data_IF_147854774936
#
_entry.id   IF_147854774936
#
_cell.length_a   1.000
_cell.length_b   1.000
_cell.length_c   1.000
_cell.angle_alpha   90.00
_cell.angle_beta   90.00
_cell.angle_gamma   90.00
#
_symmetry.space_group_name_H-M   'P 1'
#
loop_
_entity.id
_entity.type
_entity.pdbx_description
1 polymer ?
#
# COMPACT_ATOMS: atom_id res chain seq x y z
N UNK A 1 53.83 -6.68 14.83
CA UNK A 1 53.73 -5.85 13.17
C UNK A 1 53.15 -6.68 12.07
N UNK A 2 52.03 -5.98 11.58
CA UNK A 2 51.31 -6.88 10.59
C UNK A 2 51.68 -7.38 9.41
N UNK A 3 52.16 -8.19 9.16
CA UNK A 3 52.55 -8.51 7.97
C UNK A 3 51.81 -8.27 6.98
N UNK A 4 52.68 -7.00 5.92
CA UNK A 4 51.60 -6.83 4.77
C UNK A 4 50.59 -8.00 4.05
N UNK A 5 49.47 -7.73 3.70
CA UNK A 5 48.70 -8.90 2.98
C UNK A 5 49.77 -8.31 1.68
N UNK A 6 49.65 -9.44 0.95
CA UNK A 6 50.34 -9.96 -0.19
C UNK A 6 49.57 -8.96 -1.45
N UNK A 7 50.06 -8.13 -2.27
CA UNK A 7 49.08 -7.49 -2.97
C UNK A 7 48.40 -8.18 -3.87
N UNK A 8 48.98 -9.33 -4.23
CA UNK A 8 48.04 -9.82 -4.79
C UNK A 8 46.81 -10.14 -4.12
N UNK A 9 46.35 -10.41 -2.68
CA UNK A 9 45.71 -10.81 -2.44
C UNK A 9 44.93 -9.56 -1.59
N UNK A 10 45.38 -8.69 -1.78
CA UNK A 10 44.45 -7.19 -1.46
C UNK A 10 43.65 -6.78 -2.94
N UNK A 11 44.20 -7.21 -4.06
CA UNK A 11 43.72 -7.45 -5.88
C UNK A 11 42.40 -8.69 -5.44
N UNK A 12 42.70 -9.48 -5.25
CA UNK A 12 41.40 -10.47 -5.47
C UNK A 12 40.71 -10.02 -4.61
N UNK A 13 41.15 -9.52 -3.12
CA UNK A 13 39.85 -9.17 -1.93
C UNK A 13 39.40 -8.01 -2.56
N UNK A 14 40.00 -7.08 -3.15
CA UNK A 14 39.08 -6.08 -4.06
C UNK A 14 37.95 -6.48 -5.11
N UNK A 15 38.47 -7.48 -6.15
CA UNK A 15 37.72 -8.12 -6.71
C UNK A 15 36.71 -8.39 -6.63
N UNK A 16 36.56 -9.45 -5.44
CA UNK A 16 35.82 -10.02 -4.59
C UNK A 16 34.41 -8.99 -4.53
N UNK A 17 35.43 -7.51 -3.88
CA UNK A 17 33.77 -6.93 -3.34
C UNK A 17 33.40 -5.94 -4.29
N UNK A 18 34.55 -5.51 -5.77
CA UNK A 18 33.52 -5.33 -6.60
C UNK A 18 32.88 -5.92 -7.59
N UNK A 19 33.15 -7.17 -7.55
CA UNK A 19 31.85 -8.66 -8.23
C UNK A 19 30.80 -8.38 -7.75
N UNK A 20 30.79 -8.46 -5.93
CA UNK A 20 29.95 -8.78 -5.49
C UNK A 20 28.81 -7.43 -5.37
N UNK A 21 29.53 -6.10 -5.46
CA UNK A 21 28.08 -4.58 -5.56
C UNK A 21 28.21 -4.81 -6.95
N UNK A 22 28.92 -4.91 -7.98
CA UNK A 22 28.15 -4.89 -9.48
C UNK A 22 26.97 -6.66 -9.49
N UNK A 23 26.60 -7.19 -8.83
CA UNK A 23 26.09 -8.35 -8.40
C UNK A 23 24.69 -7.45 -7.73
N UNK A 24 25.27 -6.70 -6.47
CA UNK A 24 24.38 -5.79 -5.85
C UNK A 24 23.74 -4.86 -6.99
N UNK A 25 24.19 -4.41 -7.48
CA UNK A 25 23.54 -3.27 -8.22
C UNK A 25 22.53 -3.45 -9.55
N UNK A 26 22.41 -4.89 -9.83
CA UNK A 26 21.80 -5.91 -11.16
C UNK A 26 20.22 -6.11 -10.07
N UNK A 27 20.59 -7.09 -9.04
CA UNK A 27 20.02 -7.37 -8.10
C UNK A 27 18.59 -6.63 -7.74
N UNK A 28 18.62 -5.12 -7.92
CA UNK A 28 17.72 -4.06 -8.31
C UNK A 28 16.58 -3.99 -8.78
N UNK A 29 16.82 -4.34 -10.15
CA UNK A 29 16.44 -4.20 -11.18
C UNK A 29 15.48 -5.49 -11.69
N UNK A 30 15.92 -6.88 -11.08
CA UNK A 30 15.16 -7.45 -10.99
C UNK A 30 14.15 -7.74 -9.85
N UNK A 31 14.07 -7.15 -9.00
CA UNK A 31 13.23 -7.07 -8.16
C UNK A 31 11.98 -5.87 -8.52
N UNK A 32 12.26 -5.12 -8.83
CA UNK A 32 11.22 -4.04 -9.74
C UNK A 32 10.66 -4.57 -10.73
N UNK A 33 11.40 -5.91 -11.23
CA UNK A 33 10.09 -6.12 -12.61
C UNK A 33 9.25 -7.23 -11.72
N UNK A 34 9.99 -7.67 -10.81
CA UNK A 34 8.71 -8.80 -9.93
C UNK A 34 7.62 -7.98 -9.25
N UNK A 35 7.60 -6.61 -8.28
CA UNK A 35 6.90 -5.77 -8.34
C UNK A 35 6.03 -5.50 -9.76
N UNK A 36 6.41 -5.35 -10.70
CA UNK A 36 5.33 -5.15 -12.19
C UNK A 36 4.25 -5.99 -12.14
N UNK A 37 5.15 -7.34 -12.15
CA UNK A 37 4.26 -8.74 -12.20
C UNK A 37 3.14 -8.60 -10.87
N UNK A 38 3.37 -8.64 -10.13
CA UNK A 38 2.48 -8.12 -8.92
C UNK A 38 1.64 -7.56 -8.61
N UNK A 39 2.00 -6.30 -9.34
CA UNK A 39 0.91 -5.23 -9.73
C UNK A 39 0.09 -5.75 -10.41
N UNK A 40 0.49 -5.86 -11.84
CA UNK A 40 -0.37 -6.56 -12.78
C UNK A 40 -1.45 -7.54 -12.19
N UNK A 41 -0.85 -8.49 -11.56
CA UNK A 41 -1.83 -9.29 -10.96
C UNK A 41 -3.04 -8.71 -9.70
N UNK A 42 -2.56 -8.09 -9.17
CA UNK A 42 -3.06 -7.20 -8.08
C UNK A 42 -4.54 -6.12 -8.93
N UNK A 43 -4.12 -5.54 -9.93
CA UNK A 43 -5.12 -5.03 -10.92
C UNK A 43 -6.12 -6.00 -11.69
N UNK A 44 -5.41 -7.24 -12.05
CA UNK A 44 -6.29 -8.18 -12.65
C UNK A 44 -7.46 -8.49 -11.91
N UNK A 45 -6.78 -8.60 -10.62
CA UNK A 45 -7.51 -9.37 -9.24
C UNK A 45 -8.41 -8.37 -8.86
N UNK A 46 -8.63 -6.99 -8.86
CA UNK A 46 -8.98 -5.82 -8.48
C UNK A 46 -10.55 -5.76 -9.50
N UNK A 47 -10.03 -5.92 -11.20
CA UNK A 47 -11.02 -5.76 -11.96
C UNK A 47 -12.28 -6.90 -12.09
N UNK A 48 -11.48 -8.10 -11.32
CA UNK A 48 -12.34 -9.54 -11.28
C UNK A 48 -13.20 -8.90 -10.21
N UNK A 49 -12.70 -8.57 -9.37
CA UNK A 49 -13.74 -8.52 -7.91
C UNK A 49 -14.65 -6.85 -8.58
N UNK A 50 -14.25 -6.03 -8.58
CA UNK A 50 -15.48 -5.56 -9.02
C UNK A 50 -16.26 -5.61 -9.74
N UNK A 51 -15.66 -6.32 -10.81
CA UNK A 51 -16.65 -7.47 -11.76
C UNK A 51 -18.09 -7.93 -10.91
N UNK A 52 -17.38 -9.08 -10.25
CA UNK A 52 -18.62 -9.15 -9.34
C UNK A 52 -19.27 -8.68 -8.25
N UNK A 53 -18.66 -7.66 -7.77
CA UNK A 53 -18.99 -6.53 -6.38
C UNK A 53 -20.11 -5.66 -7.36
N UNK A 54 -19.84 -5.08 -8.68
CA UNK A 54 -20.87 -4.67 -9.47
C UNK A 54 -22.39 -5.34 -9.64
N UNK A 55 -21.96 -6.84 -9.47
CA UNK A 55 -23.76 -7.69 -9.71
C UNK A 55 -24.31 -7.94 -9.00
N UNK A 56 -23.43 -7.67 -7.47
CA UNK A 56 -24.41 -7.65 -6.40
C UNK A 56 -25.79 -6.95 -5.87
N UNK A 57 -25.34 -5.48 -5.99
CA UNK A 57 -26.73 -4.70 -5.81
C UNK A 57 -27.59 -5.07 -6.40
N UNK A 58 -27.83 -5.47 -7.79
CA UNK A 58 -28.84 -5.57 -8.69
C UNK A 58 -29.42 -7.13 -8.47
N UNK A 59 -28.90 -7.96 -8.54
CA UNK A 59 -28.79 -9.58 -7.82
C UNK A 59 -29.68 -9.40 -6.37
N UNK A 60 -29.74 -8.18 -5.28
CA UNK A 60 -30.17 -8.43 -4.05
C UNK A 60 -31.49 -7.69 -4.71
N UNK A 61 -31.55 -6.59 -5.26
CA UNK A 61 -32.85 -5.85 -5.76
C UNK A 61 -33.52 -7.05 -6.29
N UNK A 62 -33.04 -7.97 -6.85
CA UNK A 62 -34.39 -8.86 -7.18
C UNK A 62 -34.53 -9.65 -6.51
N UNK A 63 -34.20 -10.32 -5.80
CA UNK A 63 -34.42 -10.69 -4.36
C UNK A 63 -35.23 -10.26 -3.83
N UNK A 64 -35.24 -8.94 -3.42
CA UNK A 64 -36.28 -8.04 -3.05
C UNK A 64 -37.82 -7.39 -3.52
N UNK A 65 -37.69 -7.79 -5.61
CA UNK A 65 -38.86 -8.17 -5.81
C UNK A 65 -40.19 -9.02 -5.30
N UNK A 66 -38.99 -9.93 -5.27
CA UNK A 66 -39.90 -11.48 -5.00
C UNK A 66 -39.84 -11.48 -3.48
N UNK A 67 -39.60 -10.94 -2.53
CA UNK A 67 -39.67 -11.05 -1.09
C UNK A 67 -39.06 -9.87 -0.51
N UNK A 68 -40.34 -8.93 -0.21
CA UNK A 68 -39.81 -7.90 0.07
C UNK A 68 -39.79 -7.22 1.27
N UNK A 69 -40.76 -8.49 2.27
CA UNK A 69 -40.46 -8.38 3.38
C UNK A 69 -39.46 -8.58 4.38
N UNK A 70 -38.48 -9.76 3.51
CA UNK A 70 -36.90 -10.73 4.11
C UNK A 70 -35.99 -9.34 3.88
N UNK A 71 -35.98 -9.17 2.21
CA UNK A 71 -35.00 -8.17 1.72
C UNK A 71 -34.81 -6.72 1.60
N UNK A 72 -36.33 -6.10 1.63
CA UNK A 72 -36.49 -4.73 0.84
C UNK A 72 -35.32 -4.14 2.10
N UNK A 73 -35.34 -4.07 2.95
CA UNK A 73 -33.88 -3.23 3.94
C UNK A 73 -32.58 -3.40 3.62
N UNK A 74 -32.07 -4.76 2.71
CA UNK A 74 -30.81 -5.13 2.27
C UNK A 74 -30.72 -4.51 0.88
N UNK A 75 -31.87 -4.20 -0.03
CA UNK A 75 -32.02 -3.94 -1.19
C UNK A 75 -31.53 -1.74 -1.06
N UNK A 76 -32.16 -1.88 -0.20
CA UNK A 76 -32.11 -0.37 0.21
C UNK A 76 -30.55 0.09 0.55
N UNK A 77 -29.90 -0.46 1.05
CA UNK A 77 -28.78 -0.63 1.55
C UNK A 77 -27.20 -0.79 0.54
N UNK A 78 -28.06 -1.52 -0.38
CA UNK A 78 -26.93 -2.57 -1.25
C UNK A 78 -26.22 -1.40 -1.95
N UNK A 79 -26.42 -0.27 -2.32
CA UNK A 79 -25.25 0.58 -3.51
C UNK A 79 -24.49 1.71 -2.23
N UNK A 80 -25.16 1.57 -0.83
CA UNK A 80 -24.34 2.29 0.05
C UNK A 80 -23.02 1.87 0.65
N UNK A 81 -22.54 0.77 0.51
CA UNK A 81 -21.34 0.21 0.19
C UNK A 81 -20.05 0.83 -0.12
N UNK A 82 -20.79 0.66 -1.59
CA UNK A 82 -19.54 1.30 -2.90
C UNK A 82 -19.45 3.01 -2.64
N UNK A 83 -20.42 3.58 -2.28
CA UNK A 83 -20.54 5.20 -2.06
C UNK A 83 -19.56 5.52 -1.05
N UNK A 84 -19.58 4.82 0.19
CA UNK A 84 -18.65 5.12 1.24
C UNK A 84 -17.34 5.00 1.12
N UNK A 85 -17.10 3.75 0.00
CA UNK A 85 -15.66 3.37 -0.10
C UNK A 85 -14.65 4.17 -1.49
N UNK A 86 -15.75 4.31 -2.40
CA UNK A 86 -15.30 5.27 -3.30
C UNK A 86 -14.45 6.56 -3.05
N UNK A 87 -14.72 7.29 -2.39
CA UNK A 87 -13.74 8.48 -1.70
C UNK A 87 -12.33 7.98 -1.08
N UNK A 88 -12.38 7.22 -0.55
CA UNK A 88 -11.41 6.30 -0.19
C UNK A 88 -10.48 6.05 -1.63
N UNK A 89 -10.76 5.21 -2.62
CA UNK A 89 -10.36 4.89 -3.49
C UNK A 89 -9.86 6.12 -4.21
N UNK A 90 -10.46 6.71 -4.40
CA UNK A 90 -10.48 8.36 -5.03
C UNK A 90 -9.12 8.34 -5.07
N UNK A 91 -9.17 8.86 -3.10
CA UNK A 91 -7.76 9.76 -2.49
C UNK A 91 -7.18 8.39 -2.79
N UNK A 92 -6.42 7.15 -2.68
CA UNK A 92 -5.31 6.76 -2.99
C UNK A 92 -5.15 7.03 -4.55
N UNK A 93 -5.84 7.11 -5.92
CA UNK A 93 -5.37 6.82 -6.98
C UNK A 93 -5.01 8.19 -7.31
N UNK A 94 -5.29 8.87 -6.77
CA UNK A 94 -5.23 10.90 -6.72
C UNK A 94 -3.67 11.12 -6.14
N UNK A 95 -3.17 10.18 -5.10
CA UNK A 95 -2.12 9.99 -4.26
C UNK A 95 -1.16 9.44 -4.95
N UNK A 96 -1.35 8.72 -5.66
CA UNK A 96 -0.51 7.83 -6.51
C UNK A 96 -0.46 8.25 -8.20
N UNK A 97 -1.53 9.01 -8.38
CA UNK A 97 -1.06 10.09 -9.80
C UNK A 97 -0.24 10.83 -9.40
N UNK A 98 -0.23 11.80 -8.54
CA UNK A 98 0.37 12.70 -8.07
C UNK A 98 2.03 12.64 -7.47
N UNK A 99 2.08 11.32 -6.80
CA UNK A 99 3.80 10.64 -6.43
C UNK A 99 4.07 10.22 -7.86
N UNK A 100 3.71 9.73 -8.93
CA UNK A 100 3.94 9.21 -10.28
C UNK A 100 4.30 10.70 -11.39
N UNK A 101 3.64 11.48 -10.95
CA UNK A 101 4.07 12.86 -11.98
C UNK A 101 5.03 13.65 -11.29
N UNK A 102 5.09 13.95 -9.95
CA UNK A 102 6.18 14.45 -8.83
C UNK A 102 7.41 13.54 -9.22
N UNK A 103 7.71 12.68 -9.59
CA UNK A 103 8.48 11.36 -9.74
C UNK A 103 9.52 11.35 -11.10
N UNK A 104 8.39 12.44 -11.98
CA UNK A 104 8.42 12.26 -13.26
C UNK A 104 8.38 11.96 -14.64
N UNK A 105 6.78 11.18 -14.05
CA UNK A 105 6.00 10.94 -14.67
C UNK A 105 6.44 9.25 -15.24
N UNK A 106 5.57 8.47 -16.38
CA UNK A 106 6.07 7.09 -17.12
C UNK A 106 7.32 7.04 -17.71
N UNK A 107 7.85 5.87 -17.47
CA UNK A 107 9.16 5.74 -18.92
C UNK A 107 8.52 5.81 -19.98
N UNK A 108 9.05 6.28 -21.23
CA UNK A 108 9.11 6.00 -22.49
C UNK A 108 9.46 4.56 -22.60
N UNK A 109 8.84 3.76 -23.59
CA UNK A 109 9.44 2.37 -24.11
C UNK A 109 10.51 2.85 -25.45
N UNK A 110 11.11 2.11 -25.04
CA UNK A 110 12.22 2.76 -26.29
C UNK A 110 12.47 1.82 -27.99
N UNK A 111 11.01 0.68 -27.44
CA UNK A 111 10.79 0.02 -28.89
C UNK A 111 9.38 0.68 -29.69
N UNK A 112 8.33 1.46 -28.58
CA UNK A 112 7.58 1.57 -29.21
C UNK A 112 7.24 3.23 -29.47
N UNK A 113 8.41 4.15 -28.38
CA UNK A 113 8.12 5.70 -28.36
C UNK A 113 7.12 6.21 -27.25
N UNK A 114 6.51 5.08 -26.59
CA UNK A 114 4.91 5.66 -25.89
C UNK A 114 5.19 5.44 -24.51
N UNK A 115 4.84 6.28 -23.75
CA UNK A 115 5.11 5.81 -22.11
C UNK A 115 4.98 4.81 -22.05
N UNK A 116 5.69 3.76 -20.92
CA UNK A 116 5.55 2.26 -20.60
C UNK A 116 4.41 2.50 -19.04
N UNK A 117 4.20 1.18 -18.92
CA UNK A 117 3.18 1.54 -17.31
C UNK A 117 4.51 1.43 -16.55
N UNK A 118 5.57 2.04 -16.35
CA UNK A 118 6.62 1.86 -15.31
C UNK A 118 7.02 3.52 -15.04
N UNK A 119 6.94 3.83 -13.77
CA UNK A 119 7.25 4.80 -13.18
C UNK A 119 8.65 5.55 -13.64
N UNK A 120 8.81 6.68 -14.27
CA UNK A 120 10.54 7.11 -14.53
C UNK A 120 11.37 7.22 -13.03
N UNK A 121 10.39 7.46 -11.75
CA UNK A 121 11.30 7.83 -10.84
C UNK A 121 10.99 6.58 -9.89
N UNK A 122 11.02 5.05 -10.61
CA UNK A 122 10.45 3.88 -9.60
C UNK A 122 11.77 3.39 -8.77
N UNK A 123 12.89 4.29 -8.55
CA UNK A 123 14.13 4.07 -7.76
C UNK A 123 13.73 5.41 -6.56
N UNK A 124 12.81 6.46 -6.90
CA UNK A 124 13.03 7.43 -5.99
C UNK A 124 12.13 7.41 -4.85
N UNK A 125 12.87 7.34 -3.43
CA UNK A 125 12.32 7.33 -2.22
C UNK A 125 11.88 8.28 -1.44
N UNK A 126 12.68 9.78 -1.77
CA UNK A 126 12.50 10.77 -1.38
C UNK A 126 10.94 11.74 -1.45
N UNK A 127 10.32 11.25 -2.47
CA UNK A 127 9.00 11.71 -2.85
C UNK A 127 8.09 11.07 -2.02
N UNK A 128 8.09 9.70 -1.99
CA UNK A 128 7.20 8.90 -1.39
C UNK A 128 7.23 9.04 0.26
N UNK A 129 8.54 9.66 0.76
CA UNK A 129 8.97 10.16 1.86
C UNK A 129 8.00 11.29 2.38
N UNK A 130 8.70 12.71 1.67
CA UNK A 130 7.62 13.87 2.02
C UNK A 130 6.56 13.80 1.59
N UNK A 131 5.81 13.28 0.77
CA UNK A 131 4.55 13.25 0.55
C UNK A 131 3.55 12.51 1.33
N UNK A 132 3.94 11.32 1.75
CA UNK A 132 2.61 10.13 2.72
C UNK A 132 3.43 10.87 4.25
N UNK A 133 4.71 11.19 4.40
CA UNK A 133 5.39 11.45 5.73
C UNK A 133 4.96 12.96 6.05
N UNK A 134 5.88 13.60 5.51
CA UNK A 134 6.21 15.22 5.70
C UNK A 134 5.13 16.48 5.54
N UNK A 135 4.52 15.86 4.52
CA UNK A 135 3.31 16.15 3.93
C UNK A 135 1.89 15.92 4.33
N UNK A 136 1.96 14.37 5.15
CA UNK A 136 0.64 14.32 6.24
C UNK A 136 -0.16 13.27 5.24
N UNK A 137 -0.06 13.07 3.78
CA UNK A 137 -0.87 12.11 3.52
C UNK A 137 -1.47 10.77 3.68
N UNK A 138 -0.42 10.03 4.09
CA UNK A 138 -0.46 8.80 4.75
C UNK A 138 -1.26 9.08 5.93
N UNK A 139 -1.68 10.17 7.07
CA UNK A 139 -2.21 10.09 7.96
C UNK A 139 -3.75 10.25 7.47
N UNK A 140 -3.88 10.98 6.54
CA UNK A 140 -4.90 11.76 5.78
C UNK A 140 -5.70 10.27 5.41
N UNK A 141 -4.69 9.75 4.84
CA UNK A 141 -5.63 7.84 4.34
C UNK A 141 -5.54 7.17 5.32
N UNK A 142 -4.75 6.77 6.66
CA UNK A 142 -5.26 6.07 7.68
C UNK A 142 -6.74 6.57 8.18
N UNK A 143 -6.77 8.10 8.45
CA UNK A 143 -8.02 8.98 8.73
C UNK A 143 -9.07 8.23 8.24
N UNK A 144 -9.15 7.97 6.86
CA UNK A 144 -10.15 7.93 5.97
C UNK A 144 -10.45 6.48 6.34
N UNK A 145 -9.83 5.21 6.33
CA UNK A 145 -9.60 4.49 6.21
C UNK A 145 -10.62 3.89 7.65
N UNK A 146 -9.77 4.68 8.91
CA UNK A 146 -10.71 4.74 10.04
C UNK A 146 -12.56 4.75 9.66
N UNK A 147 -12.55 6.36 9.21
CA UNK A 147 -14.07 6.28 8.69
C UNK A 147 -14.60 5.59 7.68
N UNK A 148 -14.48 5.07 7.00
CA UNK A 148 -14.71 3.84 5.87
C UNK A 148 -15.05 2.97 6.78
N UNK A 149 -14.34 2.18 7.69
CA UNK A 149 -14.32 0.92 8.62
C UNK A 149 -15.66 1.42 9.43
N UNK A 150 -15.67 2.35 10.04
CA UNK A 150 -16.81 2.43 11.14
C UNK A 150 -18.25 3.16 9.94
N UNK A 151 -18.07 3.69 8.79
CA UNK A 151 -19.51 3.85 8.41
C UNK A 151 -20.45 2.18 7.88
N UNK A 152 -18.79 1.33 7.15
CA UNK A 152 -19.20 0.42 6.96
C UNK A 152 -19.71 -0.50 8.05
N UNK A 153 -19.27 -0.47 9.21
CA UNK A 153 -20.11 -1.27 10.24
C UNK A 153 -21.37 -0.98 10.89
N UNK A 154 -21.46 0.72 10.51
CA UNK A 154 -23.27 1.13 10.56
C UNK A 154 -24.22 0.28 9.31
N UNK A 155 -23.46 -0.18 8.62
CA UNK A 155 -24.62 -0.98 7.79
C UNK A 155 -25.07 -2.39 7.74
N UNK A 156 -23.89 -3.07 9.14
CA UNK A 156 -24.41 -4.56 9.34
C UNK A 156 -25.61 -4.30 10.60
N UNK A 157 -26.18 -4.90 11.09
CA UNK A 157 -27.21 -5.73 11.83
C UNK A 157 -26.06 -5.58 12.95
N UNK A 158 -27.03 -5.15 14.47
CA UNK A 158 -26.52 -4.97 15.52
C UNK A 158 -25.66 -6.15 15.81
N UNK A 159 -26.75 -7.11 15.61
CA UNK A 159 -26.44 -8.98 15.98
C UNK A 159 -25.10 -9.40 15.24
N UNK A 160 -24.66 -9.11 14.35
CA UNK A 160 -23.57 -9.49 13.48
C UNK A 160 -22.59 -8.74 13.09
N UNK A 161 -22.63 -7.24 13.84
CA UNK A 161 -21.69 -6.97 13.94
C UNK A 161 -20.06 -6.74 14.63
N UNK A 162 -20.02 -7.75 15.29
CA UNK A 162 -18.89 -7.86 16.58
C UNK A 162 -18.43 -9.26 15.02
N UNK A 163 -18.83 -10.42 14.71
CA UNK A 163 -18.40 -11.23 13.86
C UNK A 163 -18.01 -10.52 12.52
N UNK A 164 -18.63 -9.41 11.83
CA UNK A 164 -17.95 -8.61 10.84
C UNK A 164 -16.58 -7.69 11.29
N UNK A 165 -16.87 -7.34 12.16
CA UNK A 165 -15.43 -6.64 13.01
C UNK A 165 -14.44 -6.77 13.05
N UNK A 166 -14.06 -8.24 13.72
CA UNK A 166 -12.94 -8.89 13.36
C UNK A 166 -12.82 -9.68 11.68
N UNK A 167 -13.80 -9.75 11.04
CA UNK A 167 -13.63 -10.46 9.67
C UNK A 167 -12.73 -9.13 8.97
N UNK A 168 -12.88 -8.13 8.88
CA UNK A 168 -12.79 -6.86 8.22
C UNK A 168 -11.22 -6.72 7.97
N UNK A 169 -11.01 -6.60 6.89
CA UNK A 169 -9.63 -6.61 6.51
C UNK A 169 -9.03 -5.23 6.92
N UNK A 170 -9.88 -4.09 6.80
CA UNK A 170 -9.84 -2.62 7.08
C UNK A 170 -8.80 -2.42 8.43
N UNK A 171 -8.42 -3.27 8.83
CA UNK A 171 -7.24 -2.66 10.23
C UNK A 171 -6.26 -2.03 10.28
N UNK A 172 -6.57 -0.90 10.59
CA UNK A 172 -5.77 -0.08 10.69
C UNK A 172 -4.31 -0.64 12.43
N UNK A 173 -3.33 -1.36 11.50
CA UNK A 173 -2.23 -1.78 12.64
C UNK A 173 -1.69 -0.69 13.57
N UNK A 174 -2.03 -0.67 15.15
CA UNK A 174 -0.88 0.45 16.05
C UNK A 174 0.38 -0.06 16.49
N UNK A 175 0.92 -1.21 15.58
CA UNK A 175 2.33 -1.70 15.61
C UNK A 175 3.55 -0.96 16.31
N UNK A 176 3.06 -0.07 15.08
CA UNK A 176 4.36 1.13 15.01
C UNK A 176 4.33 2.24 15.55
N UNK A 177 2.86 2.73 16.27
CA UNK A 177 2.96 3.73 17.14
C UNK A 177 3.71 2.77 18.71
N UNK A 178 3.45 1.90 18.77
CA UNK A 178 3.95 1.36 19.82
C UNK A 178 5.54 1.10 19.75
N UNK A 179 6.58 0.94 18.34
CA UNK A 179 7.38 0.77 18.40
C UNK A 179 8.37 2.18 18.67
N UNK A 180 7.35 3.37 18.54
CA UNK A 180 7.77 4.53 18.77
C UNK A 180 8.19 4.97 19.95
N UNK A 181 7.04 4.49 20.81
CA UNK A 181 6.88 4.94 22.21
C UNK A 181 8.03 4.23 22.89
N UNK A 182 8.64 2.97 22.53
CA UNK A 182 9.77 2.22 22.62
C UNK A 182 11.23 2.92 22.54
N UNK A 183 11.53 3.78 21.50
CA UNK A 183 12.30 4.24 21.40
C UNK A 183 12.37 5.52 21.91
N UNK A 184 11.60 6.33 22.44
CA UNK A 184 11.31 7.69 23.08
C UNK A 184 11.35 7.36 24.53
N UNK A 185 11.08 5.79 24.90
CA UNK A 185 11.58 5.63 26.20
C UNK A 185 13.25 5.34 26.37
N UNK A 186 13.74 4.77 25.16
CA UNK A 186 14.80 4.72 25.63
C UNK A 186 15.79 5.81 25.54
N UNK A 187 15.49 6.79 24.65
CA UNK A 187 15.80 8.78 24.85
C UNK A 187 16.11 9.29 26.24
N UNK A 188 14.72 8.73 27.08
CA UNK A 188 14.57 9.12 28.21
C UNK A 188 15.30 8.33 29.52
N UNK A 189 15.63 7.23 29.24
CA UNK A 189 16.35 6.87 30.14
C UNK A 189 17.82 6.67 29.80
N UNK A 190 18.63 7.39 28.83
CA UNK A 190 19.88 7.92 28.24
C UNK A 190 20.19 9.37 28.72
N UNK A 191 18.98 10.39 28.45
CA UNK A 191 19.17 11.26 29.17
C UNK A 191 18.78 11.34 30.83
N UNK A 192 18.58 10.56 31.65
CA UNK A 192 18.63 10.38 33.02
C UNK A 192 20.19 9.62 33.53
N UNK A 193 21.11 9.16 32.76
CA UNK A 193 22.44 8.71 32.85
C UNK A 193 23.55 9.51 32.48
N UNK A 194 23.24 10.83 32.54
CA UNK A 194 24.40 11.82 32.15
C UNK A 194 24.58 12.80 33.46
N UNK A 195 23.57 12.66 34.66
CA UNK A 195 24.37 12.86 35.70
C UNK A 195 24.35 12.49 37.01
#
# INVERSE_FOLDING_TARGET
MSIPKEPRQLMINLMYLVLTALLALNVSAEIFNAFKVVNRGLDQANNSIDSQNNKLPESIKKFAQKDMAAFGTYAARADKPKQIVQPLVELIDNTTREMIEKSGGFSIDKATGQPSEQPAGYKNKDITTRMLVMEGRGKEIEDMIGKVRGELLQLVDEKDRATFENKMTLGVSEDWKRARTKRAGLNLISSKCLF
#
